data_IF_207528746910
#
_entry.id   IF_207528746910
#
_cell.length_a   1.000
_cell.length_b   1.000
_cell.length_c   1.000
_cell.angle_alpha   90.00
_cell.angle_beta   90.00
_cell.angle_gamma   90.00
#
_symmetry.space_group_name_H-M   'P 1'
#
loop_
_entity.id
_entity.type
_entity.pdbx_description
1 polymer ?
#
# COMPACT_ATOMS: atom_id res chain seq x y z
N UNK A 1 -16.86 -21.57 -8.33
CA UNK A 1 -16.46 -19.56 -7.84
C UNK A 1 -16.17 -20.13 -6.41
N UNK A 2 -14.83 -20.28 -5.84
CA UNK A 2 -14.90 -19.91 -4.60
C UNK A 2 -14.58 -18.61 -3.94
N UNK A 3 -15.28 -18.08 -3.33
CA UNK A 3 -15.32 -16.83 -2.12
C UNK A 3 -14.42 -17.21 -1.13
N UNK A 4 -13.14 -16.66 -0.93
CA UNK A 4 -12.29 -16.88 0.52
C UNK A 4 -12.56 -15.29 1.04
N UNK A 5 -13.46 -14.92 1.34
CA UNK A 5 -13.22 -13.61 2.19
C UNK A 5 -12.54 -13.69 3.73
N UNK A 6 -10.81 -13.29 3.37
CA UNK A 6 -10.19 -13.05 4.60
C UNK A 6 -10.46 -11.42 5.17
N UNK A 7 -11.31 -11.56 6.15
CA UNK A 7 -11.57 -10.10 7.34
C UNK A 7 -10.27 -10.64 8.28
N UNK A 8 -8.97 -10.26 8.51
CA UNK A 8 -8.69 -10.29 10.20
C UNK A 8 -8.16 -9.27 10.31
N UNK A 9 -8.89 -8.71 11.70
CA UNK A 9 -8.58 -7.50 12.12
C UNK A 9 -7.62 -7.81 13.51
N UNK A 10 -6.00 -7.69 12.82
CA UNK A 10 -5.14 -8.06 14.01
C UNK A 10 -4.80 -6.52 14.30
N UNK A 11 -5.24 -6.34 15.62
CA UNK A 11 -4.68 -5.04 16.37
C UNK A 11 -4.46 -3.42 16.37
N UNK A 12 -4.95 -3.03 15.59
CA UNK A 12 -5.21 -1.74 14.78
C UNK A 12 -4.95 -1.82 12.96
N UNK A 13 -4.87 -2.86 13.14
CA UNK A 13 -4.65 -3.66 11.52
C UNK A 13 -6.02 -4.10 10.43
N UNK A 14 -6.50 -3.34 9.92
CA UNK A 14 -7.82 -3.57 8.93
C UNK A 14 -7.02 -4.83 7.55
N UNK A 15 -7.37 -5.54 7.23
CA UNK A 15 -7.08 -6.13 5.81
C UNK A 15 -8.75 -7.06 5.25
N UNK A 16 -8.56 -6.62 3.69
CA UNK A 16 -9.86 -7.34 3.25
C UNK A 16 -8.90 -8.35 1.72
N UNK A 17 -9.59 -9.21 1.84
CA UNK A 17 -8.73 -9.97 0.48
C UNK A 17 -10.24 -10.37 0.02
N UNK A 18 -10.28 -10.60 -1.55
CA UNK A 18 -11.20 -10.73 -1.83
C UNK A 18 -10.72 -12.04 -3.57
N UNK A 19 -10.81 -13.02 -3.43
CA UNK A 19 -10.95 -13.92 -4.38
C UNK A 19 -11.67 -13.85 -5.69
N UNK A 20 -11.34 -13.34 -7.20
CA UNK A 20 -12.29 -12.80 -8.20
C UNK A 20 -11.46 -13.69 -9.74
N UNK A 21 -12.20 -14.49 -9.98
CA UNK A 21 -11.41 -15.68 -11.28
C UNK A 21 -9.91 -15.50 -10.84
N UNK A 22 -8.98 -16.19 -10.35
CA UNK A 22 -7.22 -16.78 -10.17
C UNK A 22 -6.79 -15.38 -9.74
N UNK A 23 -7.21 -14.42 -9.60
CA UNK A 23 -7.07 -13.23 -9.09
C UNK A 23 -7.27 -13.17 -7.35
N UNK A 24 -6.20 -12.65 -6.71
CA UNK A 24 -6.47 -12.47 -5.33
C UNK A 24 -6.94 -10.46 -5.44
N UNK A 25 -7.67 -9.78 -4.68
CA UNK A 25 -7.89 -8.50 -4.71
C UNK A 25 -7.56 -8.52 -3.07
N UNK A 26 -6.47 -7.94 -2.96
CA UNK A 26 -6.25 -7.17 -1.01
C UNK A 26 -6.51 -5.88 -0.83
N UNK A 27 -7.43 -5.50 0.18
CA UNK A 27 -6.56 -3.92 0.75
C UNK A 27 -6.38 -4.07 2.02
N UNK A 28 -4.95 -3.38 2.19
CA UNK A 28 -4.51 -2.73 3.91
C UNK A 28 -5.12 -1.47 4.20
N UNK A 29 -5.05 -2.01 5.43
CA UNK A 29 -4.86 -0.92 6.17
C UNK A 29 -4.42 -1.04 7.46
N UNK A 30 -2.67 -0.63 7.16
CA UNK A 30 -1.91 -0.97 8.29
C UNK A 30 -1.79 0.06 9.94
N UNK A 31 -1.12 -0.35 10.95
CA UNK A 31 -1.30 0.10 11.71
C UNK A 31 -0.56 1.45 11.99
N UNK A 32 -1.23 2.23 12.86
CA UNK A 32 -0.75 3.77 12.90
C UNK A 32 0.96 3.86 13.80
N UNK A 33 0.69 2.80 14.75
CA UNK A 33 1.96 2.22 15.16
C UNK A 33 2.12 1.38 14.68
N UNK A 34 3.19 1.38 14.00
CA UNK A 34 3.86 0.36 13.17
C UNK A 34 4.64 -0.62 13.82
N UNK A 35 3.91 -2.06 13.52
CA UNK A 35 4.08 -3.23 13.87
C UNK A 35 4.40 -4.66 12.71
N UNK A 36 6.03 -4.61 12.98
CA UNK A 36 6.47 -5.58 11.86
C UNK A 36 5.48 -6.76 11.86
N UNK A 37 5.15 -6.99 12.97
CA UNK A 37 4.67 -8.61 13.02
C UNK A 37 3.46 -8.78 12.17
N UNK A 38 2.42 -7.57 12.36
CA UNK A 38 1.18 -7.46 11.08
C UNK A 38 1.42 -7.66 10.15
N UNK A 39 2.56 -7.34 8.88
CA UNK A 39 3.09 -7.37 7.98
C UNK A 39 3.26 -8.72 7.81
N UNK A 40 4.39 -8.96 8.70
CA UNK A 40 5.04 -10.61 8.28
C UNK A 40 3.72 -11.32 8.18
N UNK A 41 2.69 -11.16 9.04
CA UNK A 41 1.13 -12.14 9.11
C UNK A 41 0.45 -12.00 7.57
N UNK A 42 0.15 -10.91 7.16
CA UNK A 42 -0.09 -10.52 5.95
C UNK A 42 0.57 -11.31 4.77
N UNK A 43 1.92 -10.97 4.80
CA UNK A 43 2.38 -11.41 3.52
C UNK A 43 2.56 -13.03 3.68
N UNK A 44 3.03 -13.60 5.09
CA UNK A 44 3.05 -15.10 4.80
C UNK A 44 1.75 -15.83 4.62
N UNK A 45 0.53 -15.21 5.23
CA UNK A 45 -0.69 -15.73 4.27
C UNK A 45 -1.13 -15.43 2.86
N UNK A 46 -0.79 -14.46 2.29
CA UNK A 46 -0.64 -14.16 1.13
C UNK A 46 0.34 -15.56 0.24
N UNK A 47 0.84 -15.44 0.44
CA UNK A 47 1.98 -16.53 0.16
C UNK A 47 1.38 -18.14 0.21
N UNK A 48 0.74 -18.05 1.36
CA UNK A 48 -0.03 -19.16 1.41
C UNK A 48 -1.20 -19.66 0.35
N UNK A 49 -1.79 -18.42 -0.42
CA UNK A 49 -2.84 -18.84 -1.30
C UNK A 49 -1.78 -19.04 -2.90
N UNK A 50 -2.77 -19.99 -3.28
CA UNK A 50 -2.42 -20.93 -4.69
C UNK A 50 -3.18 -19.91 -5.20
N UNK A 51 -2.56 -18.55 -5.47
CA UNK A 51 -2.69 -17.53 -6.59
C UNK A 51 -1.38 -17.03 -7.05
N UNK A 52 -1.48 -16.98 -8.28
CA UNK A 52 -0.50 -16.05 -8.56
C UNK A 52 -0.43 -14.97 -9.26
N UNK A 53 -1.90 -14.12 -8.99
CA UNK A 53 -2.38 -13.16 -9.74
C UNK A 53 -2.91 -12.63 -8.36
N UNK A 54 -2.08 -11.34 -7.76
CA UNK A 54 -1.96 -10.87 -6.81
C UNK A 54 -2.21 -9.27 -7.07
N UNK A 55 -3.37 -8.82 -6.25
CA UNK A 55 -3.27 -7.23 -6.65
C UNK A 55 -3.55 -6.56 -4.78
N UNK A 56 -2.91 -5.87 -4.22
CA UNK A 56 -2.96 -5.13 -3.26
C UNK A 56 -2.72 -3.55 -3.13
N UNK A 57 -3.91 -3.51 -2.61
CA UNK A 57 -3.56 -1.95 -2.35
C UNK A 57 -3.93 -1.31 -0.48
N UNK A 58 -4.03 -0.03 -0.23
CA UNK A 58 -4.71 0.64 0.70
C UNK A 58 -3.35 1.39 1.46
N UNK A 59 -3.99 1.69 2.66
CA UNK A 59 -3.18 3.26 3.69
C UNK A 59 -2.49 1.60 4.41
N UNK A 60 -0.91 1.54 4.27
CA UNK A 60 -0.16 1.12 4.95
C UNK A 60 0.45 1.76 6.38
N UNK A 61 0.25 2.95 6.09
CA UNK A 61 1.08 3.81 6.98
C UNK A 61 2.37 4.28 7.24
N UNK A 62 3.40 3.82 6.23
CA UNK A 62 4.63 2.93 6.48
C UNK A 62 4.68 3.72 4.78
N UNK A 63 6.42 4.74 4.69
CA UNK A 63 6.59 5.25 3.38
C UNK A 63 8.12 3.00 3.35
N UNK A 64 7.80 3.47 1.66
CA UNK A 64 8.53 2.83 1.21
C UNK A 64 9.98 2.71 0.99
N UNK A 65 10.01 3.87 0.06
CA UNK A 65 11.47 4.80 -0.23
C UNK A 65 11.59 6.14 0.95
N UNK A 66 12.52 5.74 1.20
CA UNK A 66 13.30 6.82 1.95
C UNK A 66 13.37 8.70 1.25
N UNK A 67 13.60 8.40 0.37
CA UNK A 67 13.67 10.00 -0.33
C UNK A 67 12.67 10.29 -1.39
N UNK A 68 11.87 9.58 -1.30
CA UNK A 68 10.78 9.80 -2.61
C UNK A 68 9.64 9.57 -2.17
N UNK A 69 9.52 8.84 -1.04
CA UNK A 69 7.88 8.61 -0.21
C UNK A 69 7.95 9.50 1.06
N UNK A 70 9.01 10.09 1.10
CA UNK A 70 8.67 11.17 2.22
C UNK A 70 9.76 12.52 2.48
N UNK A 71 8.90 13.60 2.54
CA UNK A 71 9.49 15.21 2.82
C UNK A 71 9.73 15.46 4.32
N UNK A 72 10.40 15.88 4.98
CA UNK A 72 11.88 16.19 4.46
C UNK A 72 12.55 14.38 3.72
N UNK A 73 13.39 13.84 2.89
CA UNK A 73 14.14 12.97 2.99
C UNK A 73 14.70 12.18 4.07
N UNK A 74 15.03 11.00 4.51
CA UNK A 74 15.59 10.30 5.39
C UNK A 74 16.85 9.29 5.31
N UNK A 75 17.94 9.35 5.35
CA UNK A 75 18.66 8.36 5.37
C UNK A 75 18.76 7.32 5.56
N UNK A 76 18.10 6.58 6.72
CA UNK A 76 17.72 5.45 7.04
C UNK A 76 16.06 4.89 6.83
N UNK A 77 16.05 3.64 5.96
CA UNK A 77 14.67 3.09 6.33
C UNK A 77 13.84 2.78 7.29
N UNK A 78 13.16 2.66 7.62
CA UNK A 78 12.20 1.74 8.65
C UNK A 78 12.47 0.53 8.77
N UNK A 79 12.72 -0.62 9.98
CA UNK A 79 12.80 -1.82 9.81
C UNK A 79 11.39 -2.27 9.13
N UNK A 80 10.43 -2.06 9.48
CA UNK A 80 9.30 -2.22 8.90
C UNK A 80 9.12 -2.59 6.99
N UNK A 81 9.10 -0.71 6.72
CA UNK A 81 9.59 -0.43 5.32
C UNK A 81 10.46 -1.14 4.66
N UNK A 82 11.95 -1.82 5.09
CA UNK A 82 12.15 -3.15 4.44
C UNK A 82 11.85 -4.36 4.46
N UNK A 83 11.07 -4.68 5.47
CA UNK A 83 10.54 -6.24 5.78
C UNK A 83 9.18 -5.86 4.57
N UNK A 84 8.45 -4.82 4.25
CA UNK A 84 7.26 -4.51 3.70
C UNK A 84 8.15 -4.82 1.99
N UNK A 85 9.24 -4.66 1.75
CA UNK A 85 9.81 -4.28 0.35
C UNK A 85 10.67 -5.58 0.12
N UNK A 86 11.28 -6.19 1.03
CA UNK A 86 11.50 -7.70 0.61
C UNK A 86 10.40 -8.66 0.15
N UNK A 87 9.38 -9.10 1.11
CA UNK A 87 8.17 -9.38 1.37
C UNK A 87 7.53 -9.28 -0.44
N UNK A 88 7.41 -8.08 -0.65
CA UNK A 88 6.69 -8.09 -2.30
C UNK A 88 8.17 -8.26 -3.42
N UNK A 89 9.04 -8.56 -2.83
CA UNK A 89 10.17 -8.78 -4.11
C UNK A 89 9.71 -10.34 -4.27
N UNK A 90 9.33 -10.98 -2.86
CA UNK A 90 9.82 -12.58 -3.31
C UNK A 90 8.49 -13.07 -3.36
N UNK A 91 7.51 -11.85 -3.77
CA UNK A 91 6.42 -12.32 -3.98
C UNK A 91 5.58 -11.44 -5.45
N UNK A 92 7.08 -11.33 -6.24
CA UNK A 92 6.58 -10.70 -7.37
C UNK A 92 5.93 -9.30 -7.50
N UNK A 93 5.79 -8.97 -6.51
CA UNK A 93 4.31 -6.94 -6.01
C UNK A 93 5.58 -6.06 -6.27
N UNK A 94 5.07 -5.56 -6.82
CA UNK A 94 5.89 -3.94 -7.65
C UNK A 94 5.03 -2.81 -6.92
N UNK A 95 5.03 -1.80 -6.98
CA UNK A 95 4.83 -0.83 -6.53
C UNK A 95 4.27 0.27 -7.94
N UNK A 96 2.32 -0.16 -8.62
CA UNK A 96 2.49 0.89 -9.54
C UNK A 96 2.73 1.80 -9.59
N UNK A 97 2.35 2.83 -8.76
CA UNK A 97 3.05 4.53 -8.51
C UNK A 97 4.02 4.90 -8.82
N UNK A 98 5.52 3.80 -8.21
CA UNK A 98 6.64 4.01 -8.31
C UNK A 98 7.07 3.69 -9.55
N UNK A 99 6.60 2.91 -9.90
CA UNK A 99 6.75 1.80 -11.07
C UNK A 99 6.62 3.31 -12.98
N UNK A 100 5.64 3.76 -12.53
CA UNK A 100 5.06 4.90 -13.27
C UNK A 100 6.31 6.70 -13.28
N UNK A 101 6.42 6.84 -11.69
CA UNK A 101 6.54 7.85 -11.36
C UNK A 101 7.70 7.87 -10.62
N UNK A 102 9.29 6.87 -11.34
CA UNK A 102 10.28 7.01 -9.84
C UNK A 102 11.00 8.03 -9.89
N UNK A 103 10.84 9.48 -9.95
CA UNK A 103 11.40 10.54 -9.55
C UNK A 103 10.34 11.41 -9.26
N UNK A 104 8.93 11.20 -9.38
CA UNK A 104 8.10 12.31 -8.56
C UNK A 104 7.95 12.10 -7.41
N UNK A 105 7.55 12.94 -6.08
CA UNK A 105 7.75 13.09 -5.23
C UNK A 105 6.13 13.51 -4.92
N UNK A 106 5.21 12.58 -5.04
CA UNK A 106 3.81 13.32 -4.18
C UNK A 106 3.42 12.35 -3.36
N UNK A 107 2.72 12.91 -2.56
CA UNK A 107 2.16 12.15 -0.84
C UNK A 107 1.11 12.18 -0.66
N UNK A 108 0.13 11.26 0.14
CA UNK A 108 -0.44 11.30 0.30
C UNK A 108 -1.63 11.24 1.53
N UNK A 109 -0.43 11.54 2.61
CA UNK A 109 -0.36 12.12 3.89
C UNK A 109 -0.15 13.08 4.45
N UNK A 110 -0.23 14.27 5.23
CA UNK A 110 0.30 15.86 5.50
C UNK A 110 -0.15 15.40 6.98
N UNK A 111 1.32 16.24 7.49
CA UNK A 111 0.81 16.64 9.28
C UNK A 111 0.64 17.85 9.30
N UNK A 112 -0.51 18.42 10.03
CA UNK A 112 -1.03 19.39 10.10
C UNK A 112 0.04 20.30 11.64
N UNK A 113 0.95 20.94 11.24
CA UNK A 113 1.91 21.61 12.08
C UNK A 113 2.10 22.69 11.51
N UNK A 114 2.25 23.74 11.71
CA UNK A 114 2.85 25.70 12.07
C UNK A 114 4.28 25.47 10.99
N UNK A 115 4.90 24.54 11.42
CA UNK A 115 6.33 24.73 10.47
C UNK A 115 6.74 23.30 9.73
N UNK A 116 6.61 23.47 8.49
CA UNK A 116 7.61 22.07 7.39
C UNK A 116 6.28 20.67 7.96
N UNK A 117 5.14 20.65 7.07
CA UNK A 117 4.65 19.08 6.84
C UNK A 117 5.79 18.37 6.86
N UNK A 118 6.06 17.11 7.40
CA UNK A 118 6.77 15.86 6.75
C UNK A 118 5.36 15.50 5.77
N UNK A 119 5.83 14.89 4.59
CA UNK A 119 4.98 14.52 3.77
C UNK A 119 5.60 13.18 3.61
N UNK A 120 4.15 12.06 3.48
CA UNK A 120 4.37 10.86 3.42
C UNK A 120 3.54 10.19 2.05
N UNK A 121 3.82 9.43 1.10
CA UNK A 121 3.13 8.61 0.36
C UNK A 121 3.16 6.72 1.01
N UNK A 122 1.96 6.95 1.89
CA UNK A 122 1.28 5.83 2.72
C UNK A 122 0.68 4.59 2.10
N UNK A 123 -0.62 5.28 0.63
CA UNK A 123 -1.42 4.64 0.01
C UNK A 123 -0.27 4.02 -0.92
N UNK A 124 -0.42 2.31 -1.34
CA UNK A 124 0.45 2.02 -2.32
C UNK A 124 -0.87 1.50 -2.65
N UNK A 125 -0.96 0.69 -4.09
CA UNK A 125 -1.14 -0.28 -5.05
C UNK A 125 -0.32 -1.12 -5.64
N UNK A 126 -0.34 -2.26 -5.74
CA UNK A 126 0.84 -3.07 -5.73
C UNK A 126 0.31 -4.19 -6.79
N UNK A 127 1.11 -4.55 -7.72
CA UNK A 127 0.40 -5.86 -8.82
C UNK A 127 1.84 -6.65 -8.98
N UNK A 128 1.34 -7.66 -9.29
CA UNK A 128 2.20 -8.95 -10.31
C UNK A 128 2.67 -8.39 -11.15
N UNK A 129 3.53 -8.73 -11.55
CA UNK A 129 5.03 -7.68 -12.48
C UNK A 129 3.73 -7.69 -14.02
N UNK A 130 3.51 -9.19 -14.94
CA UNK A 130 2.78 -9.26 -15.76
C UNK A 130 1.87 -8.50 -15.68
N UNK A 131 1.07 -8.20 -14.81
CA UNK A 131 -0.51 -7.64 -14.91
C UNK A 131 0.11 -5.89 -14.93
N UNK A 132 1.00 -5.61 -14.99
CA UNK A 132 1.28 -4.06 -15.76
C UNK A 132 0.86 -3.92 -17.18
N UNK A 133 1.12 -5.31 -17.81
CA UNK A 133 1.03 -4.99 -19.30
C UNK A 133 -0.68 -5.18 -19.28
N UNK A 134 -1.30 -5.95 -19.02
CA UNK A 134 -2.60 -6.07 -18.88
C UNK A 134 -3.69 -4.74 -18.93
N UNK A 135 -2.60 -4.02 -17.44
CA UNK A 135 -3.67 -2.52 -16.40
C UNK A 135 -3.71 -1.56 -17.46
N UNK A 136 -2.16 -1.62 -18.60
CA UNK A 136 -2.13 -0.11 -19.34
C UNK A 136 -3.45 0.62 -20.16
N UNK A 137 -4.91 0.24 -19.76
CA UNK A 137 -6.32 0.38 -19.68
C UNK A 137 -7.15 0.60 -18.44
N UNK A 138 -6.61 0.77 -17.49
CA UNK A 138 -7.15 1.24 -16.41
C UNK A 138 -6.27 2.75 -15.74
N UNK A 139 -5.64 2.95 -16.07
CA UNK A 139 -5.21 3.99 -15.92
C UNK A 139 -5.09 4.86 -16.69
N UNK A 140 -6.64 5.58 -16.37
CA UNK A 140 -6.99 7.38 -16.66
C UNK A 140 -6.00 7.43 -15.00
N UNK A 141 -5.42 8.47 -15.24
CA UNK A 141 -4.73 8.86 -13.84
C UNK A 141 -6.04 9.41 -12.51
N UNK A 142 -5.44 8.82 -11.18
CA UNK A 142 -6.34 8.79 -10.15
C UNK A 142 -6.53 9.76 -9.54
N UNK A 143 -6.39 11.35 -10.04
CA UNK A 143 -6.71 12.55 -9.62
C UNK A 143 -7.97 12.74 -8.86
N UNK A 144 -8.85 12.21 -8.84
CA UNK A 144 -10.27 11.98 -8.33
C UNK A 144 -10.81 11.14 -7.51
N UNK A 145 -10.55 10.26 -7.23
CA UNK A 145 -10.94 9.15 -6.40
C UNK A 145 -10.63 9.54 -4.73
N UNK A 146 -9.87 10.27 -4.34
CA UNK A 146 -9.12 10.28 -2.70
C UNK A 146 -9.27 11.94 -2.99
N UNK A 147 -10.13 12.08 -2.17
CA UNK A 147 -10.70 13.54 -1.45
C UNK A 147 -12.63 13.80 -2.36
N UNK A 148 -13.40 13.34 -1.38
CA UNK A 148 -14.61 14.49 -1.13
C UNK A 148 -14.02 15.43 -0.49
N UNK A 149 -13.83 16.63 -1.34
CA UNK A 149 -13.59 17.69 -0.15
C UNK A 149 -14.77 17.76 0.65
N UNK A 150 -14.60 18.37 2.30
CA UNK A 150 -15.41 18.75 3.12
C UNK A 150 -15.47 17.73 4.56
N UNK A 151 -14.84 17.85 5.05
CA UNK A 151 -15.39 17.78 6.26
C UNK A 151 -14.36 18.96 7.63
N UNK A 152 -15.10 19.75 7.16
CA UNK A 152 -15.32 20.76 8.20
C UNK A 152 -15.80 20.24 9.72
N UNK A 153 -15.34 20.49 10.77
CA UNK A 153 -16.51 20.72 12.04
C UNK A 153 -16.29 19.24 12.24
N UNK A 154 -16.60 18.76 13.61
CA UNK A 154 -16.33 19.68 14.91
C UNK A 154 -15.36 18.94 15.94
N UNK A 155 -14.84 19.86 16.95
CA UNK A 155 -14.33 20.01 18.29
C UNK A 155 -13.22 18.98 18.62
#
# INVERSE_FOLDING_TARGET
MVYIYIDIEVQDMLWRFKLCCEIVIGCIYGPNNLNEICFVQVFSRLANLDCNNVILGGDFNCFLNTTMDKSPSVTFALQVSSLICDACYEQNLFGIWRFHNPTSKEFTFFFLTRMKLPLKLIVYLLYVIWLIWSVKQILVPLPSLIMPRSLSLYI
#
